data_IF_899151453422
#
_entry.id   IF_899151453422
#
_cell.length_a   1.000
_cell.length_b   1.000
_cell.length_c   1.000
_cell.angle_alpha   90.00
_cell.angle_beta   90.00
_cell.angle_gamma   90.00
#
_symmetry.space_group_name_H-M   'P 1'
#
loop_
_entity.id
_entity.type
_entity.pdbx_description
1 polymer ?
#
# COMPACT_ATOMS: atom_id res chain seq x y z
N UNK A 1 3.40 -0.54 -1.67
CA UNK A 1 3.96 -0.73 -0.25
C UNK A 1 2.83 -0.70 0.48
N UNK A 2 1.57 0.53 -0.12
CA UNK A 2 0.50 0.54 0.87
C UNK A 2 -0.34 -0.92 0.98
N UNK A 3 -0.47 -1.46 0.14
CA UNK A 3 -1.78 -2.69 -0.44
C UNK A 3 -0.46 -3.76 0.66
N UNK A 4 0.64 -3.97 0.85
CA UNK A 4 1.41 -4.98 1.36
C UNK A 4 1.38 -4.69 3.10
N UNK A 5 1.65 -3.29 3.13
CA UNK A 5 1.12 -2.58 4.56
C UNK A 5 -0.05 -3.54 5.24
N UNK A 6 -1.16 -3.09 4.42
CA UNK A 6 -2.51 -3.19 4.74
C UNK A 6 -2.86 -4.86 4.98
N UNK A 7 -2.10 -5.73 3.90
CA UNK A 7 -2.35 -7.09 4.23
C UNK A 7 -1.12 -7.68 5.47
N UNK A 8 -0.55 -6.62 6.11
CA UNK A 8 -0.11 -7.17 7.51
C UNK A 8 1.53 -8.02 7.50
N UNK A 9 2.22 -7.50 6.15
CA UNK A 9 3.58 -7.54 6.13
C UNK A 9 4.30 -6.81 7.16
N UNK A 10 5.10 -7.88 8.04
CA UNK A 10 5.81 -6.89 8.75
C UNK A 10 6.99 -6.53 8.39
N UNK A 11 7.94 -7.17 7.51
CA UNK A 11 9.03 -6.49 7.04
C UNK A 11 9.36 -6.25 5.19
N UNK A 12 10.02 -5.41 4.99
CA UNK A 12 10.74 -4.78 4.15
C UNK A 12 11.77 -5.36 3.53
N UNK A 13 12.14 -5.73 2.52
CA UNK A 13 13.60 -6.46 1.87
C UNK A 13 14.05 -5.50 0.99
N UNK A 14 15.29 -4.29 0.63
CA UNK A 14 15.37 -3.43 -0.94
C UNK A 14 16.60 -3.27 -0.05
N UNK A 15 16.55 -2.47 -1.23
CA UNK A 15 18.23 -2.22 -1.07
C UNK A 15 18.39 -0.69 -0.76
N UNK A 16 19.57 -0.62 0.27
CA UNK A 16 19.70 0.31 0.93
C UNK A 16 19.30 1.70 0.25
N UNK A 17 19.61 2.04 -1.20
CA UNK A 17 18.73 3.39 -1.60
C UNK A 17 17.38 3.79 -1.60
N UNK A 18 16.53 2.50 -1.91
CA UNK A 18 15.28 2.62 -1.45
C UNK A 18 14.52 2.52 0.09
N UNK A 19 15.81 2.27 0.95
CA UNK A 19 14.71 1.86 2.45
C UNK A 19 14.15 3.85 2.80
N UNK A 20 14.79 4.72 2.11
CA UNK A 20 14.88 6.02 3.17
C UNK A 20 13.47 6.11 2.63
N UNK A 21 12.94 6.00 1.46
CA UNK A 21 12.14 6.03 0.61
C UNK A 21 10.76 5.76 1.13
N UNK A 22 11.12 4.19 0.95
CA UNK A 22 10.14 3.40 1.39
C UNK A 22 9.98 3.83 2.72
N UNK A 23 11.12 4.22 4.01
CA UNK A 23 10.37 4.46 5.67
C UNK A 23 9.77 5.98 5.27
N UNK A 24 9.73 6.87 4.33
CA UNK A 24 8.83 8.04 4.31
C UNK A 24 7.49 7.57 4.10
N UNK A 25 7.39 6.72 2.92
CA UNK A 25 6.24 6.26 2.66
C UNK A 25 5.20 5.45 3.57
N UNK A 26 5.22 4.82 4.23
CA UNK A 26 5.36 3.83 5.35
C UNK A 26 4.76 4.63 6.58
N UNK A 27 5.41 5.88 6.98
CA UNK A 27 5.61 7.07 7.67
C UNK A 27 4.08 8.26 7.90
N UNK A 28 3.91 8.31 6.09
CA UNK A 28 2.37 9.04 5.70
C UNK A 28 1.31 8.31 5.78
N UNK A 29 1.81 6.67 6.28
CA UNK A 29 0.17 6.18 6.00
C UNK A 29 -0.65 6.17 6.97
N UNK A 30 -2.02 5.78 7.04
CA UNK A 30 -2.48 5.29 8.32
C UNK A 30 -2.77 3.75 7.98
N UNK A 31 -2.48 2.58 9.08
CA UNK A 31 -2.56 1.08 8.82
C UNK A 31 -3.65 0.64 8.61
N UNK A 32 -4.59 1.14 9.28
CA UNK A 32 -6.64 0.59 9.04
C UNK A 32 -7.05 1.32 7.83
N UNK A 33 -6.59 2.44 7.74
CA UNK A 33 -7.08 3.41 5.95
C UNK A 33 -6.26 1.76 5.25
N UNK A 34 -4.97 1.79 5.01
CA UNK A 34 -4.79 0.42 4.38
C UNK A 34 -5.28 -0.59 4.46
N UNK A 35 -5.63 -1.04 5.45
CA UNK A 35 -6.15 -2.62 5.60
C UNK A 35 -7.47 -2.68 5.04
N UNK A 36 -8.34 -1.60 5.01
CA UNK A 36 -9.51 -1.38 4.07
C UNK A 36 -9.28 -1.73 2.85
N UNK A 37 -8.16 -0.60 2.58
CA UNK A 37 -7.98 -0.72 0.95
C UNK A 37 -7.23 -1.92 0.35
N UNK A 38 -6.58 -2.67 1.23
CA UNK A 38 -6.47 -3.67 0.89
C UNK A 38 -7.31 -5.19 0.69
N UNK A 39 -8.15 -5.12 1.38
CA UNK A 39 -9.94 -5.48 1.55
C UNK A 39 -10.08 -5.32 0.37
N UNK A 40 -10.21 -4.16 -0.28
CA UNK A 40 -10.73 -3.93 -1.50
C UNK A 40 -10.30 -4.31 -2.62
N UNK A 41 -8.79 -4.01 -2.49
CA UNK A 41 -7.87 -4.78 -3.84
C UNK A 41 -7.97 -6.23 -3.86
N UNK A 42 -8.49 -6.87 -2.51
CA UNK A 42 -8.29 -8.29 -2.67
C UNK A 42 -9.83 -8.92 -3.54
N UNK A 43 -10.78 -7.78 -3.32
CA UNK A 43 -11.92 -8.50 -4.03
C UNK A 43 -12.28 -7.83 -5.57
N UNK A 44 -10.89 -7.45 -6.20
CA UNK A 44 -11.09 -6.56 -7.48
C UNK A 44 -10.83 -7.50 -8.75
N UNK A 45 -11.18 -7.78 -9.70
CA UNK A 45 -11.30 -8.89 -10.51
C UNK A 45 -10.16 -8.41 -11.75
N UNK A 46 -9.87 -7.02 -11.87
CA UNK A 46 -8.74 -7.25 -12.03
C UNK A 46 -7.45 -5.92 -12.00
N UNK A 47 -6.30 -5.76 -12.30
CA UNK A 47 -5.22 -5.05 -12.12
C UNK A 47 -5.69 -3.70 -12.32
N UNK A 48 -6.49 -3.39 -13.28
CA UNK A 48 -6.88 -1.77 -13.77
C UNK A 48 -7.47 -1.24 -11.93
N UNK A 49 -8.98 -2.36 -11.94
CA UNK A 49 -9.89 -1.71 -10.41
C UNK A 49 -8.43 -1.53 -9.48
N UNK A 50 -7.74 -2.33 -9.27
CA UNK A 50 -6.42 -2.18 -7.70
C UNK A 50 -6.15 -0.89 -8.09
N UNK A 51 -5.22 -0.55 -9.17
CA UNK A 51 -4.81 0.44 -9.70
C UNK A 51 -5.28 1.77 -9.52
N UNK A 52 -6.84 1.68 -9.41
CA UNK A 52 -7.70 2.78 -9.68
C UNK A 52 -8.37 2.97 -8.30
N UNK A 53 -8.31 1.94 -7.38
CA UNK A 53 -8.37 1.74 -5.92
C UNK A 53 -7.16 2.86 -5.41
N UNK A 54 -6.09 2.40 -5.68
CA UNK A 54 -4.60 2.75 -5.47
C UNK A 54 -4.48 4.46 -5.63
N UNK A 55 -5.18 4.99 -6.53
CA UNK A 55 -4.98 6.12 -6.95
C UNK A 55 -5.82 7.09 -5.97
N UNK A 56 -7.12 6.93 -6.21
CA UNK A 56 -8.37 7.32 -5.18
C UNK A 56 -7.90 7.61 -3.76
N UNK A 57 -6.90 6.85 -3.16
CA UNK A 57 -6.66 6.30 -2.13
C UNK A 57 -5.38 7.12 -1.37
N UNK A 58 -4.43 7.60 -3.01
CA UNK A 58 -3.52 8.27 -2.32
C UNK A 58 -3.66 10.10 -3.10
N UNK A 59 -3.99 10.11 -4.13
CA UNK A 59 -4.11 11.32 -4.91
C UNK A 59 -5.82 11.58 -5.08
N UNK A 60 -6.60 11.17 -3.89
CA UNK A 60 -8.39 11.67 -3.97
C UNK A 60 -7.84 12.27 -2.46
#
# INVERSE_FOLDING_TARGET
IPLLLGLGLDEFSMSASSILEARNIIRNLNYEDMKVLSEKALNADTTEAVLALLDEALNG
#
